data_IF_357482613316
#
_entry.id   IF_357482613316
#
_cell.length_a   1.000
_cell.length_b   1.000
_cell.length_c   1.000
_cell.angle_alpha   90.00
_cell.angle_beta   90.00
_cell.angle_gamma   90.00
#
_symmetry.space_group_name_H-M   'P 1'
#
loop_
_entity.id
_entity.type
_entity.pdbx_description
1 polymer ?
#
# COMPACT_ATOMS: atom_id res chain seq x y z
N UNK A 1 18.44 -8.12 0.48
CA UNK A 1 17.58 -7.69 -0.03
C UNK A 1 18.14 -6.75 -1.32
N UNK A 2 18.30 -6.95 -2.40
CA UNK A 2 19.02 -6.13 -2.93
C UNK A 2 18.14 -5.12 -3.62
N UNK A 3 18.16 -3.33 -4.56
CA UNK A 3 17.50 -2.46 -4.91
C UNK A 3 16.82 -3.11 -5.95
N UNK A 4 17.28 -3.89 -6.90
CA UNK A 4 16.23 -4.56 -7.44
C UNK A 4 15.04 -5.08 -7.06
N UNK A 5 14.85 -6.00 -6.16
CA UNK A 5 13.39 -6.48 -5.77
C UNK A 5 12.69 -4.99 -5.26
N UNK A 6 13.48 -4.18 -4.84
CA UNK A 6 12.49 -2.56 -3.84
C UNK A 6 11.87 -2.33 -5.37
N UNK A 7 12.69 -2.38 -6.67
CA UNK A 7 12.41 -1.48 -7.82
C UNK A 7 11.22 -2.36 -8.03
N UNK A 8 11.65 -3.82 -8.45
CA UNK A 8 10.02 -4.37 -8.72
C UNK A 8 9.11 -4.49 -7.71
N UNK A 9 9.00 -4.23 -6.68
CA UNK A 9 7.88 -3.95 -6.00
C UNK A 9 7.41 -3.14 -6.00
N UNK A 10 7.93 -1.91 -6.16
CA UNK A 10 7.48 -0.58 -6.70
C UNK A 10 6.61 -0.30 -8.18
N UNK A 11 7.12 -0.63 -9.29
CA UNK A 11 6.60 -1.59 -10.23
C UNK A 11 5.23 -1.92 -10.55
N UNK A 12 5.36 -3.00 -9.68
CA UNK A 12 4.10 -3.95 -9.44
C UNK A 12 2.44 -2.88 -8.31
N UNK A 13 3.61 -1.74 -7.70
CA UNK A 13 2.32 -1.21 -6.71
C UNK A 13 2.15 0.01 -7.69
N UNK A 14 2.55 0.18 -8.42
CA UNK A 14 2.39 1.79 -9.32
C UNK A 14 1.84 1.10 -10.60
N UNK A 15 1.43 -0.32 -10.73
CA UNK A 15 0.75 -0.61 -11.90
C UNK A 15 -0.92 -1.22 -11.44
N UNK A 16 -0.69 -1.48 -10.14
CA UNK A 16 -2.00 -2.26 -9.62
C UNK A 16 -2.71 -1.34 -9.07
N UNK A 17 -2.10 0.15 -8.25
CA UNK A 17 -2.61 1.36 -8.00
C UNK A 17 -3.32 2.04 -9.39
N UNK A 18 -2.44 2.10 -10.47
CA UNK A 18 -3.43 2.36 -11.76
C UNK A 18 -4.29 1.59 -12.32
N UNK A 19 -4.46 0.66 -12.34
CA UNK A 19 -5.94 -0.69 -12.50
C UNK A 19 -6.62 -0.35 -11.96
N UNK A 20 -6.53 -0.65 -9.94
CA UNK A 20 -7.41 -0.02 -9.02
C UNK A 20 -7.74 1.48 -9.74
N UNK A 21 -7.42 2.34 -10.42
CA UNK A 21 -8.18 3.50 -10.29
C UNK A 21 -8.89 3.66 -11.77
N UNK A 22 -8.44 3.15 -12.68
CA UNK A 22 -9.03 2.84 -13.43
C UNK A 22 -10.28 1.77 -13.61
N UNK A 23 -10.47 0.70 -12.65
CA UNK A 23 -11.74 0.26 -12.30
C UNK A 23 -12.73 0.77 -11.63
N UNK A 24 -12.23 1.66 -10.65
CA UNK A 24 -12.47 2.67 -9.70
C UNK A 24 -13.79 3.67 -10.79
N UNK A 25 -12.95 3.93 -12.14
CA UNK A 25 -13.75 5.58 -12.84
C UNK A 25 -14.89 4.22 -13.90
N UNK A 26 -14.55 2.63 -14.41
CA UNK A 26 -15.13 2.05 -15.20
C UNK A 26 -16.87 1.99 -14.37
N UNK A 27 -16.27 1.12 -13.16
CA UNK A 27 -17.36 1.16 -12.32
C UNK A 27 -18.82 2.11 -12.05
N UNK A 28 -18.13 3.17 -11.86
CA UNK A 28 -18.27 4.40 -10.81
C UNK A 28 -18.39 4.20 -9.71
N UNK A 29 -17.26 3.60 -9.00
CA UNK A 29 -17.31 3.30 -7.33
C UNK A 29 -17.23 4.95 -6.91
N UNK A 30 -17.86 5.30 -5.83
CA UNK A 30 -17.35 6.54 -5.20
C UNK A 30 -16.03 6.69 -4.29
N UNK A 31 -15.98 5.21 -3.69
CA UNK A 31 -14.99 5.04 -2.72
C UNK A 31 -13.82 4.49 -3.43
N UNK A 32 -12.76 5.49 -2.83
CA UNK A 32 -11.31 5.37 -3.40
C UNK A 32 -10.37 4.01 -3.02
N UNK A 33 -10.75 3.00 -4.13
CA UNK A 33 -10.10 1.58 -3.94
C UNK A 33 -8.69 1.51 -3.40
N UNK A 34 -7.78 2.30 -4.04
CA UNK A 34 -7.02 2.29 -3.38
C UNK A 34 -6.28 2.52 -1.85
N UNK A 35 -7.64 3.65 -1.40
CA UNK A 35 -7.43 3.19 0.14
C UNK A 35 -7.99 1.98 0.79
N UNK A 36 -8.88 1.39 -0.02
CA UNK A 36 -9.81 0.08 0.80
C UNK A 36 -8.67 -0.84 0.61
N UNK A 37 -7.89 -1.25 -0.31
CA UNK A 37 -6.53 -2.03 -0.44
C UNK A 37 -5.51 -1.66 0.77
N UNK A 38 -4.91 -0.11 0.51
CA UNK A 38 -3.69 -0.03 1.34
C UNK A 38 -3.90 0.07 2.50
N UNK A 39 -5.11 1.13 3.27
CA UNK A 39 -5.24 1.03 4.29
C UNK A 39 -5.37 0.34 5.52
N UNK A 40 -5.85 -0.83 5.24
CA UNK A 40 -5.72 -2.37 6.01
C UNK A 40 -4.12 -2.73 5.58
N UNK A 41 -3.43 -2.58 4.93
CA UNK A 41 -1.71 -2.84 5.37
C UNK A 41 -1.07 -1.83 6.27
N UNK A 42 -1.62 -0.77 6.08
CA UNK A 42 -1.14 0.17 7.26
C UNK A 42 -1.80 -0.05 8.63
N UNK A 43 -2.91 -0.43 8.76
CA UNK A 43 -2.93 -0.72 10.01
C UNK A 43 -2.64 -2.41 10.87
N UNK A 44 -2.38 -3.27 10.01
CA UNK A 44 -1.53 -3.95 9.77
C UNK A 44 -0.03 -3.79 10.38
N UNK A 45 0.22 -3.32 9.74
CA UNK A 45 1.75 -2.52 9.66
C UNK A 45 1.87 -2.22 11.77
N UNK A 46 1.42 -1.51 11.76
CA UNK A 46 0.64 -0.59 13.22
C UNK A 46 0.63 -1.81 14.47
N UNK A 47 -0.47 -2.45 13.82
CA UNK A 47 -0.46 -3.60 14.97
C UNK A 47 0.85 -4.58 14.77
N UNK A 48 1.25 -4.86 14.10
CA UNK A 48 3.33 -5.45 13.72
C UNK A 48 3.97 -4.81 15.03
N UNK A 49 4.02 -3.30 15.21
CA UNK A 49 4.59 -2.47 15.76
C UNK A 49 4.26 -2.62 16.92
N UNK A 50 2.46 -2.75 16.93
CA UNK A 50 2.26 -2.67 18.58
C UNK A 50 3.29 -4.11 19.10
N UNK A 51 2.93 -5.16 18.74
CA UNK A 51 3.50 -6.26 19.28
C UNK A 51 5.06 -6.32 19.21
N UNK A 52 5.74 -5.99 18.71
CA UNK A 52 7.15 -5.67 18.62
C UNK A 52 7.60 -5.03 20.12
N UNK A 53 6.54 -4.14 20.05
CA UNK A 53 6.93 -3.30 21.93
C UNK A 53 6.11 -4.30 22.54
N UNK A 54 5.58 -5.06 22.84
CA UNK A 54 5.33 -6.10 23.78
C UNK A 54 6.47 -7.07 23.58
N UNK A 55 7.19 -6.66 22.97
CA UNK A 55 8.48 -7.87 22.53
C UNK A 55 8.29 -8.96 22.65
N UNK A 56 6.68 -9.64 21.39
CA UNK A 56 6.40 -10.90 21.46
C UNK A 56 7.13 -11.09 19.98
N UNK A 57 7.68 -11.97 19.73
CA UNK A 57 8.72 -12.29 18.74
C UNK A 57 9.20 -10.96 17.59
N UNK A 58 9.71 -9.66 18.70
CA UNK A 58 9.76 -8.99 18.05
C UNK A 58 10.47 -8.61 16.67
N UNK A 59 11.69 -9.39 16.19
CA UNK A 59 12.11 -9.81 15.63
C UNK A 59 11.49 -10.30 13.98
N UNK A 60 10.57 -11.15 14.01
CA UNK A 60 9.55 -11.29 12.97
C UNK A 60 8.62 -9.80 12.66
N UNK A 61 7.81 -9.62 13.60
CA UNK A 61 6.97 -8.85 13.56
C UNK A 61 7.74 -7.61 12.84
N UNK A 62 8.81 -6.94 13.59
CA UNK A 62 9.71 -5.99 12.95
C UNK A 62 9.83 -5.80 11.35
N UNK A 63 10.34 -6.83 11.22
CA UNK A 63 10.63 -6.78 9.98
C UNK A 63 9.40 -7.31 8.75
N UNK A 64 8.39 -7.61 8.87
CA UNK A 64 6.87 -8.01 8.42
C UNK A 64 6.34 -6.70 8.81
N UNK A 65 6.31 -5.90 9.26
CA UNK A 65 5.21 -4.41 9.83
C UNK A 65 6.30 -3.60 9.00
N UNK A 66 7.77 -3.42 9.04
CA UNK A 66 8.44 -2.72 7.83
C UNK A 66 7.78 -2.53 6.63
N UNK A 67 8.10 -4.20 5.69
CA UNK A 67 7.29 -4.32 4.72
C UNK A 67 5.92 -3.66 4.28
N UNK A 68 4.98 -4.04 5.41
CA UNK A 68 3.87 -3.73 5.31
C UNK A 68 3.45 -2.30 5.18
N UNK A 69 4.26 -1.13 6.11
CA UNK A 69 4.24 -0.22 6.52
C UNK A 69 4.76 0.39 4.76
N UNK A 70 6.07 -0.07 4.09
CA UNK A 70 7.07 0.50 2.94
C UNK A 70 5.65 0.19 1.81
N UNK A 71 4.76 -0.90 2.08
CA UNK A 71 4.11 -1.01 0.05
C UNK A 71 2.79 -0.08 0.69
N UNK A 72 2.13 -0.11 2.15
CA UNK A 72 0.76 0.67 2.37
C UNK A 72 1.34 2.33 2.02
N UNK A 73 2.63 2.97 2.17
CA UNK A 73 2.43 4.09 2.09
C UNK A 73 2.72 3.98 0.63
N UNK A 74 3.78 3.65 0.07
CA UNK A 74 3.29 3.68 -1.70
C UNK A 74 2.53 3.69 -2.07
N UNK A 75 1.54 2.72 -2.12
CA UNK A 75 0.47 2.34 -2.57
C UNK A 75 -0.11 3.48 -2.35
N UNK A 76 -0.62 4.39 -1.22
CA UNK A 76 -1.41 5.33 -1.06
C UNK A 76 -0.82 6.59 -1.54
N UNK A 77 0.50 6.80 -1.83
CA UNK A 77 0.84 8.33 -2.43
C UNK A 77 0.70 7.67 -3.96
N UNK A 78 1.19 6.70 -4.43
CA UNK A 78 0.56 6.00 -6.12
C UNK A 78 -0.38 6.52 -6.22
N UNK A 79 -1.58 5.86 -5.71
CA UNK A 79 -3.00 6.03 -5.60
C UNK A 79 -3.77 7.21 -5.96
N UNK A 80 -3.34 8.10 -4.92
CA UNK A 80 -2.97 10.00 -5.07
C UNK A 80 -2.29 10.66 -6.28
N UNK A 81 -1.27 10.31 -6.70
CA UNK A 81 -0.77 10.34 -8.18
C UNK A 81 -2.13 9.82 -8.95
N UNK A 82 -2.34 8.79 -9.42
CA UNK A 82 -3.11 8.42 -10.46
C UNK A 82 -4.38 9.06 -10.02
N UNK A 83 -4.96 9.11 -9.12
CA UNK A 83 -6.13 10.38 -9.02
C UNK A 83 -6.27 11.83 -9.35
N UNK A 84 -4.79 12.17 -9.04
CA UNK A 84 -4.46 13.47 -9.62
C UNK A 84 -4.60 13.51 -11.32
N UNK A 85 -3.92 12.55 -11.45
CA UNK A 85 -3.60 12.08 -13.32
C UNK A 85 -5.01 12.11 -13.97
N UNK A 86 -5.81 10.83 -13.68
CA UNK A 86 -7.28 10.48 -14.12
C UNK A 86 -8.07 11.21 -13.32
N UNK A 87 -8.81 11.61 -13.68
CA UNK A 87 -9.88 12.49 -13.33
C UNK A 87 -11.28 12.08 -13.35
N UNK A 88 -12.32 11.94 -13.08
CA UNK A 88 -13.62 11.81 -13.20
C UNK A 88 -14.25 12.94 -13.21
N UNK A 89 -14.39 12.73 -14.91
CA UNK A 89 -15.28 14.06 -15.51
C UNK A 89 -16.85 13.57 -15.87
#
# INVERSE_FOLDING_TARGET
>A
MTFLHYAIAFFIVLIFTGILRFLQLQNRIWVELYLFVFAPLTGLSLLCLLLVFMQIKAAVFLEIGRFLLIYSVLGILLGYCWQSIIKRY
#
